data_IF_404557412181
#
_entry.id   IF_404557412181
#
_cell.length_a   1.000
_cell.length_b   1.000
_cell.length_c   1.000
_cell.angle_alpha   90.00
_cell.angle_beta   90.00
_cell.angle_gamma   90.00
#
_symmetry.space_group_name_H-M   'P 1'
#
loop_
_entity.id
_entity.type
_entity.pdbx_description
1 polymer ?
#
# COMPACT_ATOMS: atom_id res chain seq x y z
N UNK A 1 14.85 -1.07 46.12
CA UNK A 1 13.23 -1.11 45.68
C UNK A 1 13.07 0.59 44.50
N UNK A 2 13.94 1.43 44.60
CA UNK A 2 13.76 2.01 43.85
C UNK A 2 14.47 2.03 42.08
N UNK A 3 15.38 0.67 42.01
CA UNK A 3 15.76 0.84 40.78
C UNK A 3 15.32 0.10 39.70
N UNK A 4 14.29 -0.98 40.34
CA UNK A 4 13.17 -1.40 39.08
C UNK A 4 11.67 -0.30 39.39
N UNK A 5 11.32 0.22 40.30
CA UNK A 5 10.75 1.70 39.86
C UNK A 5 11.09 2.02 38.64
N UNK A 6 12.56 2.86 38.55
CA UNK A 6 12.90 3.13 37.65
C UNK A 6 12.92 2.71 36.41
N UNK A 7 13.46 1.31 36.50
CA UNK A 7 13.35 0.34 35.42
C UNK A 7 11.57 0.43 34.66
N UNK A 8 10.95 0.61 35.46
CA UNK A 8 9.98 -0.22 35.28
C UNK A 8 8.82 1.19 34.74
N UNK A 9 9.06 2.16 35.01
CA UNK A 9 8.72 4.10 34.23
C UNK A 9 9.63 3.85 32.92
N UNK A 10 10.71 3.72 32.41
CA UNK A 10 11.92 3.48 31.29
C UNK A 10 11.23 2.70 30.41
N UNK A 11 10.71 1.32 30.88
CA UNK A 11 9.93 0.18 29.83
C UNK A 11 8.76 1.00 29.36
N UNK A 12 7.93 0.99 29.99
CA UNK A 12 6.59 1.84 29.58
C UNK A 12 7.38 2.81 28.81
N UNK A 13 8.04 3.76 28.97
CA UNK A 13 7.88 4.97 27.84
C UNK A 13 9.15 4.28 26.40
N UNK A 14 9.80 3.46 27.03
CA UNK A 14 10.35 2.56 25.71
C UNK A 14 9.87 2.18 24.89
N UNK A 15 8.73 0.83 25.02
CA UNK A 15 7.71 0.73 24.45
C UNK A 15 7.05 1.52 23.23
N UNK A 16 6.37 2.90 24.19
CA UNK A 16 5.29 3.47 23.34
C UNK A 16 6.49 4.42 22.23
N UNK A 17 7.71 4.81 22.76
CA UNK A 17 8.39 4.96 21.66
C UNK A 17 8.42 4.12 20.23
N UNK A 18 8.93 3.32 20.66
CA UNK A 18 9.72 2.29 19.85
C UNK A 18 8.33 2.24 19.01
N UNK A 19 7.07 1.62 19.56
CA UNK A 19 5.63 1.61 18.32
C UNK A 19 5.88 2.77 17.27
N UNK A 20 5.89 3.78 18.04
CA UNK A 20 5.34 4.87 17.16
C UNK A 20 6.80 4.79 15.75
N UNK A 21 7.94 4.38 16.06
CA UNK A 21 9.14 4.58 15.29
C UNK A 21 8.44 3.38 14.31
N UNK A 22 8.33 2.18 14.75
CA UNK A 22 8.12 1.22 14.20
C UNK A 22 7.09 1.60 13.02
N UNK A 23 5.98 2.07 13.40
CA UNK A 23 4.63 2.29 12.41
C UNK A 23 4.69 3.52 11.81
N UNK A 24 5.93 4.51 12.28
CA UNK A 24 6.06 5.35 10.87
C UNK A 24 7.17 4.64 9.68
N UNK A 25 8.40 3.86 9.95
CA UNK A 25 8.66 3.42 9.24
C UNK A 25 8.20 2.37 8.26
N UNK A 26 7.37 1.67 8.71
CA UNK A 26 6.25 0.81 8.10
C UNK A 26 5.23 2.07 6.85
N UNK A 27 4.62 2.91 7.04
CA UNK A 27 4.15 3.92 6.65
C UNK A 27 4.97 4.56 5.35
N UNK A 28 5.89 4.55 5.80
CA UNK A 28 7.30 5.04 4.75
C UNK A 28 7.27 3.92 3.76
N UNK A 29 7.62 2.80 4.12
CA UNK A 29 7.25 1.68 3.05
C UNK A 29 6.25 2.17 2.08
N UNK A 30 5.18 1.98 2.56
CA UNK A 30 3.68 2.59 1.59
C UNK A 30 3.89 3.55 0.85
N UNK A 31 4.55 4.72 1.62
CA UNK A 31 4.40 5.73 0.45
C UNK A 31 5.63 6.25 -0.37
N UNK A 32 6.72 5.37 -0.10
CA UNK A 32 7.21 5.31 -1.09
C UNK A 32 7.54 4.41 -2.15
N UNK A 33 6.37 3.18 -1.99
CA UNK A 33 5.97 2.25 -2.87
C UNK A 33 4.79 2.47 -3.68
N UNK A 34 3.70 3.26 -3.41
CA UNK A 34 2.83 4.23 -4.01
C UNK A 34 3.76 5.12 -4.78
N UNK A 35 4.13 5.67 -4.66
CA UNK A 35 5.10 7.03 -5.29
C UNK A 35 5.38 5.91 -6.67
N UNK A 36 6.19 4.76 -6.08
CA UNK A 36 6.90 4.33 -7.61
C UNK A 36 5.98 3.38 -8.68
N UNK A 37 5.02 2.85 -7.71
CA UNK A 37 3.18 2.80 -8.61
C UNK A 37 3.09 4.03 -9.65
N UNK A 38 2.78 5.18 -9.18
CA UNK A 38 2.33 6.65 -9.88
C UNK A 38 3.38 7.06 -10.54
N UNK A 39 4.64 6.68 -10.61
CA UNK A 39 5.61 7.22 -11.44
C UNK A 39 5.55 6.13 -12.39
N UNK A 40 5.44 4.55 -12.41
CA UNK A 40 5.53 3.84 -13.52
C UNK A 40 3.83 4.16 -14.55
N UNK A 41 3.08 3.87 -13.41
CA UNK A 41 1.74 4.34 -14.18
C UNK A 41 1.73 5.63 -15.12
N UNK A 42 2.39 6.35 -14.96
CA UNK A 42 2.43 8.05 -16.14
C UNK A 42 3.74 7.74 -17.08
N UNK A 43 5.05 6.87 -16.33
CA UNK A 43 5.12 6.65 -17.38
C UNK A 43 5.10 5.94 -18.64
N UNK A 44 3.73 4.67 -18.16
CA UNK A 44 3.09 4.08 -18.96
C UNK A 44 2.10 4.80 -20.23
N UNK A 45 1.60 5.63 -19.00
CA UNK A 45 0.50 6.29 -19.67
C UNK A 45 1.28 7.35 -20.95
N UNK A 46 2.19 8.11 -20.88
CA UNK A 46 2.79 8.34 -21.90
C UNK A 46 3.14 7.52 -23.02
N UNK A 47 3.89 6.24 -22.83
CA UNK A 47 4.61 5.15 -23.48
C UNK A 47 2.64 4.72 -24.75
N UNK A 48 1.84 4.74 -23.79
CA UNK A 48 0.78 4.40 -24.58
C UNK A 48 -0.46 4.65 -24.76
N UNK A 49 -0.69 5.96 -24.22
CA UNK A 49 -2.07 6.45 -24.19
C UNK A 49 -2.65 5.90 -22.78
N UNK A 50 -2.73 4.73 -22.27
CA UNK A 50 -3.76 4.21 -21.75
C UNK A 50 -2.99 4.18 -20.34
N UNK A 51 -3.77 4.32 -18.81
CA UNK A 51 -3.00 3.35 -17.92
C UNK A 51 -3.12 1.79 -18.21
N UNK A 52 -1.74 1.25 -17.22
CA UNK A 52 -1.76 0.11 -17.20
C UNK A 52 -2.76 -0.46 -15.96
N UNK A 53 -4.22 -1.35 -16.37
CA UNK A 53 -4.76 -1.87 -15.50
C UNK A 53 -5.62 -2.50 -16.36
N UNK A 54 -6.84 -2.70 -15.06
CA UNK A 54 -8.15 -3.02 -15.31
C UNK A 54 -8.85 -2.41 -14.84
N UNK A 55 -10.60 -2.01 -15.30
CA UNK A 55 -11.71 -1.95 -14.17
C UNK A 55 -11.67 -2.51 -13.11
N UNK A 56 -11.04 -3.76 -12.92
CA UNK A 56 -11.02 -4.99 -11.94
C UNK A 56 -9.80 -4.63 -11.33
N UNK A 57 -10.20 -4.44 -9.19
CA UNK A 57 -8.95 -4.53 -8.57
C UNK A 57 -7.33 -5.65 -8.85
N UNK A 58 -6.43 -5.36 -9.43
CA UNK A 58 -4.92 -5.94 -9.08
C UNK A 58 -4.79 -5.55 -7.98
N UNK A 59 -5.73 -6.89 -6.92
CA UNK A 59 -4.16 -7.12 -5.41
C UNK A 59 -3.74 -8.10 -5.35
N UNK A 60 -2.50 -7.13 -4.71
CA UNK A 60 -1.26 -7.99 -4.35
C UNK A 60 -0.54 -7.83 -2.94
N UNK A 61 0.74 -8.83 -2.07
CA UNK A 61 0.16 -10.03 -2.12
C UNK A 61 -1.83 -9.77 -1.29
N UNK A 62 -1.89 -11.18 -1.75
CA UNK A 62 -3.45 -11.88 -1.38
C UNK A 62 -3.97 -11.51 -0.24
N UNK A 63 -3.03 -11.70 1.00
CA UNK A 63 -3.32 -11.66 2.50
C UNK A 63 -2.81 -9.66 2.51
N UNK A 64 -3.82 -9.74 3.65
CA UNK A 64 -3.09 -8.07 4.54
C UNK A 64 -1.89 -8.66 5.28
N UNK A 65 -0.85 -7.91 5.07
CA UNK A 65 0.08 -8.55 6.57
C UNK A 65 -0.53 -7.81 7.98
N UNK A 66 0.07 -8.10 8.62
CA UNK A 66 -0.62 -8.05 10.01
C UNK A 66 0.42 -8.66 10.80
N UNK A 67 0.41 -8.04 11.92
CA UNK A 67 1.64 -8.14 13.38
C UNK A 67 1.99 -9.74 13.32
N UNK A 68 0.68 -10.47 13.46
CA UNK A 68 0.95 -12.09 13.51
C UNK A 68 1.23 -12.44 12.67
N UNK A 69 0.79 -11.97 10.73
CA UNK A 69 1.33 -13.22 9.99
C UNK A 69 2.46 -12.76 9.97
N UNK A 70 3.18 -11.53 9.71
CA UNK A 70 4.38 -10.34 9.45
C UNK A 70 4.45 -10.06 8.42
N UNK A 71 5.82 -9.54 7.67
CA UNK A 71 5.89 -9.15 5.88
C UNK A 71 5.65 -10.51 5.10
N UNK A 72 4.65 -10.41 3.54
CA UNK A 72 4.60 -11.01 2.63
C UNK A 72 6.04 -11.36 2.18
N UNK A 73 6.21 -11.68 1.25
CA UNK A 73 6.47 -11.63 0.26
C UNK A 73 6.57 -11.63 -0.90
N UNK A 74 7.03 -10.65 -1.49
CA UNK A 74 6.31 -9.84 -2.96
C UNK A 74 6.15 -11.35 -3.70
N UNK A 75 7.53 -11.74 -4.61
CA UNK A 75 7.27 -12.26 -5.74
C UNK A 75 7.50 -14.52 -4.54
N UNK A 76 6.65 -14.23 -4.27
CA UNK A 76 6.70 -16.20 -3.34
C UNK A 76 6.17 -17.24 -4.61
N UNK A 77 7.60 -18.24 -4.66
CA UNK A 77 7.18 -19.11 -5.96
C UNK A 77 6.13 -19.91 -5.57
N UNK A 78 5.94 -19.72 -4.43
CA UNK A 78 4.48 -21.29 -4.05
C UNK A 78 3.06 -20.22 -4.33
N UNK A 79 3.03 -18.82 -4.42
CA UNK A 79 2.28 -17.67 -4.52
C UNK A 79 2.48 -16.95 -5.38
N UNK A 80 2.85 -17.06 -7.07
CA UNK A 80 3.30 -15.96 -7.73
C UNK A 80 1.99 -14.83 -8.07
N UNK A 81 2.43 -13.83 -8.38
CA UNK A 81 1.59 -12.99 -9.19
C UNK A 81 1.19 -13.31 -10.08
N UNK A 82 0.07 -13.62 -10.36
CA UNK A 82 -0.88 -14.09 -11.70
C UNK A 82 -0.60 -13.44 -12.95
N UNK A 83 -0.31 -14.31 -13.61
CA UNK A 83 0.18 -13.93 -14.78
C UNK A 83 -0.22 -12.37 -15.87
N UNK A 84 -1.56 -12.30 -15.79
CA UNK A 84 -2.34 -11.86 -16.54
C UNK A 84 -3.34 -10.65 -15.44
N UNK A 85 -2.02 -10.57 -14.55
CA UNK A 85 -2.18 -9.10 -13.16
C UNK A 85 -1.31 -8.14 -14.18
N UNK A 86 -1.90 -6.79 -13.24
CA UNK A 86 -1.96 -5.15 -14.03
C UNK A 86 -0.30 -5.09 -13.52
N UNK A 87 0.31 -5.75 -12.21
CA UNK A 87 1.76 -5.76 -11.40
C UNK A 87 2.73 -6.38 -12.31
N UNK A 88 2.32 -7.32 -13.27
CA UNK A 88 3.35 -8.05 -14.46
C UNK A 88 3.57 -6.75 -15.54
N UNK A 89 2.42 -6.33 -16.05
CA UNK A 89 2.49 -5.16 -16.93
C UNK A 89 3.06 -3.71 -16.66
N UNK A 90 2.95 -3.07 -15.73
CA UNK A 90 3.55 -2.15 -14.80
C UNK A 90 4.92 -2.50 -14.23
N UNK A 91 5.79 -3.62 -14.31
CA UNK A 91 7.16 -4.06 -14.22
C UNK A 91 7.48 -3.62 -12.60
N UNK A 92 6.43 -3.37 -11.52
CA UNK A 92 6.60 -2.50 -10.56
C UNK A 92 6.61 -3.68 -9.45
N UNK A 93 7.94 -3.79 -8.85
CA UNK A 93 8.11 -5.29 -7.79
C UNK A 93 8.80 -4.37 -6.71
N UNK A 94 8.23 -4.87 -5.33
CA UNK A 94 8.93 -4.40 -4.19
C UNK A 94 10.18 -5.37 -4.00
N UNK A 95 11.95 -5.10 -3.90
CA UNK A 95 12.60 -5.84 -3.74
C UNK A 95 12.79 -6.55 -2.17
N UNK A 96 11.56 -6.94 -1.36
CA UNK A 96 11.49 -8.26 -0.45
C UNK A 96 10.18 -7.82 0.15
N UNK A 97 10.24 -8.43 1.42
CA UNK A 97 9.11 -9.03 2.11
C UNK A 97 8.14 -7.58 2.64
N UNK A 98 6.45 -6.99 2.40
CA UNK A 98 6.31 -5.93 2.29
C UNK A 98 5.27 -5.95 3.79
N UNK A 99 5.08 -5.26 4.07
CA UNK A 99 4.15 -4.97 5.22
C UNK A 99 2.54 -4.41 5.09
N UNK A 100 2.49 -4.16 3.58
CA UNK A 100 1.17 -3.67 3.01
C UNK A 100 0.52 -4.41 1.68
N UNK A 101 -0.79 -4.93 2.03
CA UNK A 101 -1.60 -5.60 0.64
C UNK A 101 -1.39 -3.95 -0.13
N UNK A 102 -0.89 -4.04 -1.58
CA UNK A 102 -1.56 -3.01 -2.41
C UNK A 102 -2.56 -3.39 -3.66
N UNK A 103 -3.29 -2.86 -3.74
CA UNK A 103 -4.56 -2.70 -4.85
C UNK A 103 -4.13 -1.83 -5.58
N UNK A 104 -4.52 -1.96 -7.26
CA UNK A 104 -4.50 -0.93 -8.22
C UNK A 104 -6.17 -1.11 -9.27
N UNK A 105 -6.27 -0.64 -9.63
CA UNK A 105 -7.02 -0.48 -10.85
C UNK A 105 -7.22 0.84 -11.52
N UNK A 106 -6.97 0.50 -13.32
CA UNK A 106 -7.28 1.69 -14.05
C UNK A 106 -8.51 1.55 -14.85
N UNK A 107 -8.72 2.32 -15.96
CA UNK A 107 -9.91 2.63 -16.30
C UNK A 107 -9.61 3.62 -17.63
N UNK A 108 -10.57 3.43 -18.53
CA UNK A 108 -10.62 4.04 -19.74
C UNK A 108 -11.06 5.59 -20.19
N UNK A 109 -11.43 6.23 -20.38
CA UNK A 109 -12.37 7.23 -20.50
C UNK A 109 -13.76 7.11 -20.48
N UNK A 110 -14.66 7.09 -19.87
CA UNK A 110 -16.60 6.52 -19.56
C UNK A 110 -16.54 5.13 -18.79
N UNK A 111 -15.28 4.46 -18.14
CA UNK A 111 -15.33 3.73 -17.44
C UNK A 111 -15.34 4.20 -15.86
N UNK A 112 -16.26 3.36 -15.41
CA UNK A 112 -16.69 3.47 -13.88
C UNK A 112 -15.30 3.31 -12.64
N UNK A 113 -14.61 4.44 -12.16
CA UNK A 113 -14.03 4.31 -11.28
C UNK A 113 -14.08 3.83 -9.75
N UNK A 114 -15.28 4.39 -9.37
CA UNK A 114 -15.90 3.82 -8.58
C UNK A 114 -15.46 4.83 -7.48
N UNK A 115 -15.27 4.71 -6.12
CA UNK A 115 -15.15 5.95 -5.05
C UNK A 115 -13.93 7.19 -5.15
N UNK A 116 -13.16 6.03 -5.66
CA UNK A 116 -11.47 7.00 -6.05
C UNK A 116 -11.40 8.14 -6.93
N UNK A 117 -12.25 8.19 -8.02
CA UNK A 117 -12.44 8.53 -9.27
C UNK A 117 -13.51 9.43 -9.31
N UNK A 118 -13.37 10.81 -9.25
CA UNK A 118 -14.41 11.73 -9.86
C UNK A 118 -14.89 12.17 -10.74
N UNK A 119 -14.12 12.02 -12.00
CA UNK A 119 -13.93 12.44 -13.25
C UNK A 119 -13.55 10.91 -13.94
N UNK A 120 -14.58 9.83 -14.38
CA UNK A 120 -14.70 8.82 -15.46
C UNK A 120 -14.61 9.64 -16.58
N UNK A 121 -14.83 10.34 -17.04
CA UNK A 121 -14.52 10.85 -18.56
C UNK A 121 -13.34 11.75 -19.22
N UNK A 122 -11.94 10.85 -18.38
CA UNK A 122 -10.86 10.72 -18.65
C UNK A 122 -10.17 9.45 -18.44
N UNK A 123 -9.02 9.12 -18.79
CA UNK A 123 -8.28 8.22 -18.25
C UNK A 123 -7.78 8.17 -16.65
N UNK A 124 -8.04 7.23 -15.98
CA UNK A 124 -7.64 7.13 -14.81
C UNK A 124 -7.00 6.17 -14.07
N UNK A 125 -6.55 5.98 -12.92
CA UNK A 125 -5.77 5.16 -12.26
C UNK A 125 -5.86 5.15 -10.95
N UNK A 126 -6.12 4.02 -9.64
CA UNK A 126 -6.00 4.34 -8.52
C UNK A 126 -4.96 3.26 -7.89
N UNK A 127 -4.47 3.58 -6.61
CA UNK A 127 -3.65 2.52 -6.58
C UNK A 127 -3.53 2.53 -4.48
N UNK A 128 -3.86 1.86 -4.08
CA UNK A 128 -4.16 1.82 -2.44
C UNK A 128 -3.42 0.67 -1.93
N UNK A 129 -2.64 0.98 -0.56
CA UNK A 129 -2.10 0.15 0.12
C UNK A 129 -2.79 0.08 1.43
N UNK A 130 -2.76 -1.23 2.11
CA UNK A 130 -3.61 -1.53 2.46
C UNK A 130 -2.76 -2.64 4.25
N UNK A 131 -2.96 -2.25 5.47
CA UNK A 131 -2.01 -3.02 6.15
C UNK A 131 -2.93 -2.62 7.90
N UNK A 132 -2.81 -3.94 8.84
CA UNK A 132 -3.55 -3.77 9.98
C UNK A 132 -1.95 -4.23 10.72
N UNK A 133 -1.96 -3.10 11.39
CA UNK A 133 -0.33 -2.76 12.61
C UNK A 133 -0.73 -3.44 13.56
N UNK A 134 -1.71 -3.49 14.28
CA UNK A 134 -2.15 -4.39 15.57
C UNK A 134 -3.16 -5.16 15.88
N UNK A 135 -3.10 -5.86 14.49
CA UNK A 135 -4.49 -6.79 14.44
C UNK A 135 -5.85 -6.95 15.03
N UNK A 136 -6.46 -5.27 15.09
CA UNK A 136 -7.77 -5.07 15.72
C UNK A 136 -8.44 -4.99 14.28
N UNK A 137 -8.26 -5.58 13.11
CA UNK A 137 -9.20 -5.32 12.05
C UNK A 137 -9.48 -4.09 11.44
N UNK A 138 -9.08 -3.15 11.95
CA UNK A 138 -8.94 -1.44 11.26
C UNK A 138 -7.85 -1.45 10.15
N UNK A 139 -7.71 -1.26 8.38
CA UNK A 139 -6.99 -1.34 7.62
C UNK A 139 -6.10 -0.02 7.77
N UNK A 140 -4.74 0.49 8.30
CA UNK A 140 -4.21 1.42 7.53
C UNK A 140 -3.76 1.60 6.19
N UNK A 141 -4.96 2.30 5.82
CA UNK A 141 -4.91 2.47 4.34
C UNK A 141 -4.00 3.87 3.52
N UNK A 142 -3.91 3.57 2.33
CA UNK A 142 -3.04 4.56 1.96
C UNK A 142 -3.55 4.96 0.42
N UNK A 143 -4.22 6.11 -0.33
CA UNK A 143 -4.35 5.58 -1.69
C UNK A 143 -3.48 7.23 -2.50
N UNK A 144 -3.59 6.41 -3.50
CA UNK A 144 -2.49 7.84 -4.90
C UNK A 144 -3.61 7.45 -5.76
N UNK A 145 -3.99 8.25 -6.69
CA UNK A 145 -5.09 8.68 -7.76
C UNK A 145 -4.73 9.53 -9.01
N UNK A 146 -4.92 9.27 -10.15
CA UNK A 146 -4.78 10.04 -11.48
C UNK A 146 -5.26 11.22 -10.93
N UNK A 147 -6.18 12.22 -10.39
CA UNK A 147 -6.54 13.48 -10.38
C UNK A 147 -5.44 14.08 -9.12
N UNK A 148 -5.49 13.46 -8.31
CA UNK A 148 -4.59 14.20 -7.24
C UNK A 148 -3.54 13.43 -6.88
N UNK A 149 -2.46 14.08 -7.00
CA UNK A 149 -0.84 14.77 -6.71
C UNK A 149 -0.44 13.80 -5.08
N UNK A 150 -1.19 14.39 -4.59
CA UNK A 150 -1.07 13.87 -2.41
C UNK A 150 -1.41 12.38 -2.64
N UNK A 151 -0.98 12.17 -1.67
CA UNK A 151 -1.30 10.65 -1.38
C UNK A 151 -2.31 10.78 0.12
N UNK A 152 -3.42 10.11 -0.51
CA UNK A 152 -4.95 9.88 0.73
C UNK A 152 -4.06 9.32 1.47
N UNK A 153 -4.63 9.19 2.80
CA UNK A 153 -4.45 8.75 4.13
C UNK A 153 -5.66 8.59 5.15
N UNK A 154 -5.75 7.39 5.79
CA UNK A 154 -7.00 6.98 6.41
C UNK A 154 -6.47 5.82 7.64
N UNK A 155 -6.81 6.30 8.73
CA UNK A 155 -6.48 5.22 9.93
C UNK A 155 -5.20 5.30 9.95
N UNK A 156 -4.42 6.02 9.78
CA UNK A 156 -3.05 5.78 9.96
C UNK A 156 -2.23 5.39 11.69
N UNK A 157 -2.10 4.59 11.40
CA UNK A 157 -1.38 3.51 12.63
C UNK A 157 -2.33 2.79 13.41
N UNK A 158 -3.56 2.38 12.84
CA UNK A 158 -4.45 1.79 13.40
C UNK A 158 -3.50 0.55 13.05
#
# INVERSE_FOLDING_TARGET
MIVVVIIGVLSVLAITGYRKYTYAARNAEAVQFLGGVRAAQLAYYQANGVFCGSNSDAVWPRDVPSMDSGKIRWNDPANPIPANNAWHDLAVESPGSVWFQYRMAAGRSGQDGGAAIRNSNRPWFWAQANGDFDSNGVLSTFEVTSEKPEIYRHNENE
#
